data_IF_253933161684
#
_entry.id   IF_253933161684
#
_cell.length_a   1.000
_cell.length_b   1.000
_cell.length_c   1.000
_cell.angle_alpha   90.00
_cell.angle_beta   90.00
_cell.angle_gamma   90.00
#
_symmetry.space_group_name_H-M   'P 1'
#
loop_
_entity.id
_entity.type
_entity.pdbx_description
1 polymer ?
#
# COMPACT_ATOMS: atom_id res chain seq x y z
N UNK A 1 -2.41 -23.92 2.12
CA UNK A 1 -2.93 -22.90 3.20
C UNK A 1 -2.17 -22.08 3.20
N UNK A 2 -3.34 -20.66 3.17
CA UNK A 2 -2.71 -19.41 3.07
C UNK A 2 -2.50 -18.57 4.18
N UNK A 3 -0.91 -18.62 4.54
CA UNK A 3 -0.58 -17.75 5.20
C UNK A 3 -1.52 -16.48 5.21
N UNK A 4 -1.82 -16.37 6.98
CA UNK A 4 -2.73 -15.25 7.28
C UNK A 4 -1.67 -13.68 6.85
N UNK A 5 -1.89 -12.65 6.35
CA UNK A 5 -1.65 -11.36 5.91
C UNK A 5 -1.17 -10.75 7.79
N UNK A 6 0.02 -11.14 8.15
CA UNK A 6 0.24 -10.32 9.52
C UNK A 6 -0.03 -8.62 9.55
N UNK A 7 -0.84 -7.99 9.26
CA UNK A 7 -0.93 -6.69 8.67
C UNK A 7 -0.86 -6.02 10.44
N UNK A 8 -0.39 -6.40 11.74
CA UNK A 8 -0.50 -5.59 12.56
C UNK A 8 1.50 -5.64 12.53
N UNK A 9 2.17 -6.25 11.64
CA UNK A 9 3.68 -6.85 11.56
C UNK A 9 3.48 -5.31 10.49
N UNK A 10 3.04 -5.40 9.14
CA UNK A 10 3.35 -4.76 8.46
C UNK A 10 2.62 -3.37 8.82
N UNK A 11 1.54 -3.07 9.31
CA UNK A 11 1.79 -1.62 10.14
C UNK A 11 2.72 -0.97 10.90
N UNK A 12 3.80 -1.90 11.78
CA UNK A 12 4.82 -1.25 12.84
C UNK A 12 5.87 -0.84 11.64
N UNK A 13 6.25 -1.78 10.74
CA UNK A 13 7.16 -2.25 9.33
C UNK A 13 6.95 -0.93 9.17
N UNK A 14 5.68 -0.53 8.17
CA UNK A 14 5.55 0.87 7.88
C UNK A 14 5.69 2.14 8.76
N UNK A 15 5.40 2.07 9.90
CA UNK A 15 5.11 3.36 11.06
C UNK A 15 6.67 3.54 10.92
N UNK A 16 7.78 2.89 11.01
CA UNK A 16 9.32 3.08 10.90
C UNK A 16 9.89 3.27 9.45
N UNK A 17 9.20 2.57 8.27
CA UNK A 17 9.01 2.89 7.06
C UNK A 17 10.01 4.49 6.76
N UNK A 18 10.86 4.32 5.60
CA UNK A 18 11.23 5.79 4.86
C UNK A 18 11.63 5.39 3.79
N UNK A 19 10.88 5.81 2.58
CA UNK A 19 11.17 6.21 1.11
C UNK A 19 12.38 6.27 0.63
N UNK A 20 13.30 5.88 -0.11
CA UNK A 20 14.41 6.39 -0.98
C UNK A 20 14.58 7.76 -1.04
N UNK A 21 15.40 8.74 -1.33
CA UNK A 21 15.72 9.85 -1.37
C UNK A 21 14.99 10.44 -3.24
N UNK A 22 14.57 9.43 -4.05
CA UNK A 22 14.51 9.31 -5.02
C UNK A 22 13.14 8.74 -5.25
N UNK A 23 12.63 8.42 -4.84
CA UNK A 23 11.02 7.73 -4.51
C UNK A 23 10.29 9.20 -3.73
N UNK A 24 10.56 10.00 -3.46
CA UNK A 24 10.28 11.42 -2.33
C UNK A 24 10.22 12.57 -3.66
N UNK A 25 10.88 12.03 -4.99
CA UNK A 25 10.87 13.31 -6.06
C UNK A 25 9.96 13.40 -6.84
N UNK A 26 8.95 11.98 -7.00
CA UNK A 26 7.85 11.96 -7.49
C UNK A 26 6.41 13.01 -6.98
N UNK A 27 5.39 13.46 -8.19
CA UNK A 27 4.39 14.24 -7.95
C UNK A 27 3.49 13.36 -6.54
N UNK A 28 3.46 14.11 -5.19
CA UNK A 28 2.22 13.01 -4.19
C UNK A 28 1.12 12.68 -4.44
N UNK A 29 0.61 13.95 -5.47
CA UNK A 29 -0.49 14.45 -5.83
C UNK A 29 -1.08 13.44 -6.53
N UNK A 30 -0.49 12.89 -7.68
CA UNK A 30 -0.57 11.92 -8.75
C UNK A 30 -0.97 10.71 -7.94
N UNK A 31 0.09 9.83 -6.53
CA UNK A 31 -0.42 8.71 -5.87
C UNK A 31 -1.43 9.12 -5.03
N UNK A 32 -1.96 10.25 -4.42
CA UNK A 32 -3.51 10.21 -4.09
C UNK A 32 -4.49 10.17 -4.76
N UNK A 33 -4.20 10.66 -6.21
CA UNK A 33 -5.10 10.24 -7.21
C UNK A 33 -5.31 8.70 -7.71
N UNK A 34 -4.48 8.20 -7.92
CA UNK A 34 -4.50 6.93 -7.71
C UNK A 34 -4.74 5.70 -6.93
N UNK A 35 -5.44 6.42 -5.51
CA UNK A 35 -5.76 5.70 -4.75
C UNK A 35 -6.99 5.16 -4.76
N UNK A 36 -7.10 3.54 -4.35
CA UNK A 36 -8.35 2.98 -4.72
C UNK A 36 -9.39 4.00 -4.28
N UNK A 37 -10.66 4.30 -4.78
CA UNK A 37 -11.76 5.26 -4.05
C UNK A 37 -12.95 4.54 -4.22
N UNK A 38 -13.55 3.75 -3.41
CA UNK A 38 -13.59 3.45 -1.92
C UNK A 38 -12.39 3.57 -0.79
N UNK A 39 -11.90 4.45 -0.49
CA UNK A 39 -10.21 3.94 0.38
C UNK A 39 -10.56 2.75 1.09
N UNK A 40 -9.73 1.48 0.76
CA UNK A 40 -9.68 0.68 1.34
C UNK A 40 -9.47 0.40 3.41
N UNK A 41 -9.83 -0.06 3.71
CA UNK A 41 -9.58 0.04 5.61
C UNK A 41 -8.13 0.05 5.71
N UNK A 42 -7.61 -1.01 5.50
CA UNK A 42 -6.01 -1.16 6.03
C UNK A 42 -5.19 0.25 4.84
N UNK A 43 -5.67 0.64 4.21
CA UNK A 43 -4.67 1.87 3.53
C UNK A 43 -4.60 3.03 4.44
N UNK A 44 -6.42 3.33 4.95
CA UNK A 44 -6.70 4.10 5.69
C UNK A 44 -5.67 4.36 7.01
N UNK A 45 -5.76 3.09 7.58
CA UNK A 45 -4.78 2.58 8.66
C UNK A 45 -3.35 3.03 8.68
N UNK A 46 -2.55 2.67 7.74
CA UNK A 46 -1.42 2.77 7.33
C UNK A 46 -0.87 4.35 7.75
N UNK A 47 -2.03 4.96 6.58
CA UNK A 47 -1.83 6.24 5.88
C UNK A 47 -2.12 7.13 7.79
N UNK A 48 -3.16 6.95 8.38
CA UNK A 48 -3.15 7.72 10.36
C UNK A 48 -1.84 7.44 10.69
N UNK A 49 -1.18 6.27 10.59
CA UNK A 49 0.82 6.38 11.21
C UNK A 49 1.10 7.41 10.87
N UNK A 50 1.39 7.84 9.49
CA UNK A 50 2.36 8.68 9.35
C UNK A 50 1.54 10.41 9.72
N UNK A 51 0.61 10.16 9.26
CA UNK A 51 -0.38 11.72 10.17
C UNK A 51 0.33 11.81 11.47
N UNK A 52 -0.29 11.03 11.77
CA UNK A 52 0.45 11.35 13.53
C UNK A 52 1.94 11.88 13.74
N UNK A 53 2.33 11.41 12.46
CA UNK A 53 4.16 11.70 12.84
C UNK A 53 4.04 13.07 11.82
N UNK A 54 3.03 13.73 11.11
CA UNK A 54 2.78 14.83 10.56
C UNK A 54 3.82 15.25 9.36
N UNK A 55 3.13 14.10 8.72
CA UNK A 55 3.65 13.61 7.40
C UNK A 55 2.00 14.56 6.58
N UNK A 56 2.67 15.42 5.34
CA UNK A 56 1.71 15.38 4.25
C UNK A 56 1.17 14.16 3.43
N UNK A 57 -0.30 14.39 3.28
CA UNK A 57 -0.87 13.33 2.72
C UNK A 57 0.05 12.89 1.35
N UNK A 58 0.52 13.18 0.38
CA UNK A 58 1.25 13.40 -0.64
C UNK A 58 2.53 12.28 -0.32
N UNK A 59 2.75 12.60 0.62
CA UNK A 59 4.10 11.94 1.47
C UNK A 59 3.95 10.71 2.03
N UNK A 60 2.82 10.83 2.56
CA UNK A 60 2.25 9.17 3.06
C UNK A 60 2.14 8.63 2.10
N UNK A 61 1.41 8.61 1.14
CA UNK A 61 0.57 7.98 -0.15
C UNK A 61 1.77 7.13 -0.74
N UNK A 62 3.10 7.95 -1.28
CA UNK A 62 3.97 7.85 -1.41
C UNK A 62 4.48 6.48 -1.06
N UNK A 63 4.85 6.78 0.53
CA UNK A 63 5.60 6.27 1.23
C UNK A 63 5.01 4.93 1.05
N UNK A 64 3.90 5.16 1.18
CA UNK A 64 2.77 3.45 1.36
C UNK A 64 2.90 2.55 0.03
N UNK A 65 2.76 3.86 -1.03
CA UNK A 65 3.04 2.63 -2.07
C UNK A 65 4.82 2.33 -2.86
N UNK A 66 5.77 3.02 -2.31
CA UNK A 66 6.99 2.21 -1.97
C UNK A 66 7.64 1.33 -1.33
N UNK A 67 6.19 0.96 0.32
CA UNK A 67 6.48 -0.13 0.63
C UNK A 67 5.76 -0.95 0.41
N UNK A 68 4.38 -0.79 -0.14
CA UNK A 68 4.00 -2.31 -0.60
C UNK A 68 4.35 -2.34 -1.54
N UNK A 69 5.31 -1.71 -2.57
CA UNK A 69 5.99 -2.60 -3.96
C UNK A 69 7.08 -3.33 -3.41
N UNK A 70 7.90 -2.74 -2.01
CA UNK A 70 8.75 -2.98 -1.45
C UNK A 70 8.14 -4.73 -1.06
N UNK A 71 7.40 -4.75 -0.20
CA UNK A 71 7.02 -6.09 0.23
C UNK A 71 6.05 -6.71 -1.40
N UNK A 72 6.00 -6.59 -2.19
CA UNK A 72 5.65 -7.34 -3.24
C UNK A 72 6.87 -8.12 -3.73
N UNK A 73 8.19 -7.35 -3.82
CA UNK A 73 9.35 -7.79 -4.42
C UNK A 73 9.66 -8.86 -2.88
N UNK A 74 9.42 -8.24 -2.04
CA UNK A 74 10.82 -9.08 -1.12
C UNK A 74 9.92 -10.41 -0.47
N UNK A 75 8.42 -10.15 -0.17
CA UNK A 75 7.51 -10.63 0.73
C UNK A 75 6.32 -11.45 -0.25
N UNK A 76 6.02 -11.22 -1.50
CA UNK A 76 5.60 -11.37 -2.37
C UNK A 76 3.73 -11.08 -1.98
N UNK A 77 3.45 -10.23 -1.99
CA UNK A 77 2.48 -9.70 -1.43
C UNK A 77 1.52 -8.92 -2.34
N UNK A 78 0.41 -9.34 -3.14
CA UNK A 78 -0.08 -8.39 -3.66
C UNK A 78 -1.16 -7.09 -3.44
N UNK A 79 -0.58 -6.29 -2.31
CA UNK A 79 -1.29 -5.80 -1.64
C UNK A 79 -1.25 -4.35 -2.72
N UNK A 80 -0.21 -3.80 -3.57
CA UNK A 80 -0.62 -2.65 -3.85
C UNK A 80 -1.64 -2.03 -5.61
N UNK A 81 -2.24 -3.57 -5.72
CA UNK A 81 -3.76 -3.39 -6.54
C UNK A 81 -4.82 -3.23 -5.57
N UNK A 82 -4.85 -3.39 -4.45
CA UNK A 82 -6.05 -3.28 -3.70
C UNK A 82 -5.92 -1.87 -2.95
N UNK A 83 -4.64 -1.14 -3.05
CA UNK A 83 -4.48 0.47 -2.73
C UNK A 83 -4.40 0.73 -3.65
N UNK A 84 -3.70 1.05 -5.42
CA UNK A 84 -3.78 1.93 -6.25
C UNK A 84 -4.65 1.33 -7.63
N UNK A 85 -5.18 2.49 -7.98
CA UNK A 85 -5.55 1.95 -9.60
C UNK A 85 -4.37 2.27 -10.49
N UNK A 86 -3.50 1.28 -10.61
CA UNK A 86 -2.12 0.77 -11.41
C UNK A 86 -1.99 0.28 -12.98
N UNK A 87 -3.80 -0.37 -13.35
CA UNK A 87 -3.44 -0.78 -14.31
C UNK A 87 -4.73 -0.41 -15.34
N UNK A 88 -5.76 0.92 -14.95
CA UNK A 88 -6.52 1.55 -15.80
C UNK A 88 -5.75 1.69 -16.28
N UNK A 89 -6.07 2.69 -17.31
CA UNK A 89 -5.69 3.42 -19.00
C UNK A 89 -5.74 5.16 -18.48
N UNK A 90 -6.57 4.72 -17.18
CA UNK A 90 -6.68 6.61 -16.14
C UNK A 90 -5.87 6.60 -15.55
N UNK A 91 -5.12 5.54 -14.70
CA UNK A 91 -4.21 5.87 -13.70
C UNK A 91 -3.58 7.45 -13.59
N UNK A 92 -3.48 7.97 -12.69
CA UNK A 92 -3.02 9.31 -12.71
C UNK A 92 -1.45 8.44 -12.39
N UNK A 93 -0.78 8.28 -11.86
CA UNK A 93 0.83 8.05 -11.66
C UNK A 93 1.34 8.08 -12.69
N UNK A 94 2.70 7.79 -12.61
CA UNK A 94 4.07 8.62 -14.07
C UNK A 94 4.32 7.34 -14.73
N UNK A 95 4.13 7.00 -16.27
CA UNK A 95 4.57 6.29 -16.43
C UNK A 95 6.10 5.36 -15.83
N UNK A 96 6.71 6.02 -15.70
CA UNK A 96 7.96 4.76 -15.12
C UNK A 96 7.57 4.72 -13.52
N UNK A 97 6.69 4.91 -13.19
CA UNK A 97 6.19 4.34 -11.65
C UNK A 97 5.29 3.03 -11.87
N UNK A 98 4.67 3.28 -13.13
CA UNK A 98 4.30 2.09 -14.09
C UNK A 98 4.60 0.80 -13.97
N UNK A 99 5.74 1.15 -14.90
CA UNK A 99 6.83 0.55 -15.42
C UNK A 99 7.55 -0.37 -14.53
N UNK A 100 7.59 0.37 -13.19
CA UNK A 100 8.06 -0.23 -12.15
C UNK A 100 7.63 -1.26 -11.27
N UNK A 101 5.92 -1.48 -11.54
CA UNK A 101 4.83 -2.12 -11.27
C UNK A 101 5.05 -3.52 -11.68
N UNK A 102 5.00 -4.40 -11.42
CA UNK A 102 5.44 -6.07 -11.59
C UNK A 102 3.81 -6.02 -12.47
N UNK A 103 3.72 -6.23 -13.87
CA UNK A 103 2.25 -6.88 -14.45
C UNK A 103 1.94 -8.28 -13.50
N UNK A 104 0.54 -8.53 -13.60
CA UNK A 104 0.30 -9.72 -12.78
C UNK A 104 0.51 -10.81 -13.76
N UNK A 105 1.53 -10.93 -13.82
CA UNK A 105 2.06 -12.53 -14.54
C UNK A 105 2.30 -13.55 -13.21
N UNK A 106 0.89 -14.35 -13.14
CA UNK A 106 1.08 -15.74 -12.49
C UNK A 106 2.32 -16.00 -12.07
N UNK A 107 1.81 -15.59 -10.35
CA UNK A 107 2.19 -17.04 -9.25
C UNK A 107 1.75 -16.64 -8.08
N UNK A 108 0.48 -15.76 -7.40
CA UNK A 108 0.36 -15.92 -6.63
C UNK A 108 -1.05 -14.67 -6.10
N UNK A 109 -2.19 -15.37 -6.43
CA UNK A 109 -3.27 -15.07 -6.44
C UNK A 109 -3.62 -14.70 -4.94
N UNK A 110 -3.54 -13.95 -4.76
CA UNK A 110 -4.02 -13.64 -3.00
C UNK A 110 -5.61 -14.22 -3.52
N UNK A 111 -5.74 -15.13 -2.40
CA UNK A 111 -7.00 -16.24 -1.88
C UNK A 111 -8.01 -14.67 -1.86
N UNK A 112 -9.10 -14.18 -2.94
CA UNK A 112 -9.91 -13.06 -2.50
C UNK A 112 -11.15 -13.42 -1.60
N UNK A 113 -11.33 -13.95 -0.45
CA UNK A 113 -12.60 -13.82 0.23
C UNK A 113 -12.26 -12.88 1.48
N UNK A 114 -11.34 -12.34 1.68
CA UNK A 114 -11.06 -11.36 2.82
C UNK A 114 -10.90 -9.97 2.82
N UNK A 115 -10.77 -9.50 1.58
CA UNK A 115 -10.86 -7.84 1.88
C UNK A 115 -12.05 -7.31 2.62
N UNK A 116 -13.40 -7.82 2.24
CA UNK A 116 -14.23 -6.85 3.18
C UNK A 116 -14.90 -8.30 4.43
N UNK A 117 -14.60 -9.33 4.35
CA UNK A 117 -15.20 -10.56 5.73
C UNK A 117 -14.17 -11.03 6.58
N UNK A 118 -13.04 -10.98 6.13
CA UNK A 118 -11.94 -11.36 6.90
C UNK A 118 -11.54 -10.26 8.14
N UNK A 119 -12.52 -9.79 9.05
CA UNK A 119 -12.25 -9.13 10.36
C UNK A 119 -11.25 -8.32 10.92
N UNK A 120 -10.75 -7.40 10.08
CA UNK A 120 -9.87 -5.77 10.52
C UNK A 120 -10.25 -6.12 11.32
N UNK A 121 -10.05 -6.81 12.31
CA UNK A 121 -9.80 -6.32 13.91
C UNK A 121 -7.89 -6.02 14.41
N UNK A 122 -8.05 -4.76 14.17
CA UNK A 122 -6.71 -3.94 14.68
C UNK A 122 -7.47 -4.17 16.35
N UNK A 123 -7.08 -5.16 17.09
CA UNK A 123 -7.15 -4.98 18.27
C UNK A 123 -6.85 -4.16 18.68
N UNK A 124 -7.62 -3.28 19.93
CA UNK A 124 -6.89 -2.30 20.99
C UNK A 124 -5.37 -2.87 20.93
N UNK A 125 -4.51 -2.86 20.76
CA UNK A 125 -3.11 -2.38 21.55
C UNK A 125 -3.56 -2.38 23.31
N UNK A 126 -4.27 -3.31 23.80
CA UNK A 126 -4.13 -3.27 25.33
C UNK A 126 -2.58 -3.49 25.71
N UNK A 127 -2.52 -2.18 26.28
CA UNK A 127 -1.57 -2.37 27.43
C UNK A 127 -0.57 -3.57 27.98
#
# INVERSE_FOLDING_TARGET
MGEAIEWNRLLQEFEGFQPEPLDLQWNGQDFVRALEDPLPDFVEHFLAKKFTQGWDIGAAVRALYCFLLEKRYSERLNLLHFAFRIFDDESSLPQPVIDRTPFPHEDGLPSFRCINECGFKIGPGSQ
#
